data_IF_414562812708
#
_entry.id   IF_414562812708
#
_cell.length_a   1.000
_cell.length_b   1.000
_cell.length_c   1.000
_cell.angle_alpha   90.00
_cell.angle_beta   90.00
_cell.angle_gamma   90.00
#
_symmetry.space_group_name_H-M   'P 1'
#
loop_
_entity.id
_entity.type
_entity.pdbx_description
1 polymer ?
#
# COMPACT_ATOMS: atom_id res chain seq x y z
N UNK A 1 -10.40 -2.91 -5.76
CA UNK A 1 -10.27 -2.57 -4.64
C UNK A 1 -8.43 -2.90 -4.20
N UNK A 2 -7.20 -1.84 -4.07
CA UNK A 2 -6.09 -1.87 -3.59
C UNK A 2 -6.07 -1.72 -1.93
N UNK A 3 -5.43 -2.11 -1.56
CA UNK A 3 -4.31 -2.49 -0.13
C UNK A 3 -3.26 -1.96 0.13
N UNK A 4 -2.89 -0.68 0.34
CA UNK A 4 -1.24 -0.55 0.57
C UNK A 4 -0.92 -0.30 1.48
N UNK A 5 0.35 -1.05 2.23
CA UNK A 5 0.69 -0.95 3.57
C UNK A 5 2.37 -1.11 3.43
N UNK A 6 2.50 0.21 4.78
CA UNK A 6 4.22 0.32 4.67
C UNK A 6 4.36 -1.31 5.71
N UNK A 7 5.71 -1.48 5.29
CA UNK A 7 6.73 -2.62 5.89
C UNK A 7 6.83 -1.86 7.28
N UNK A 8 7.15 -1.30 8.09
CA UNK A 8 7.07 -0.96 9.34
C UNK A 8 6.00 -0.08 9.83
N UNK A 9 4.69 -0.21 9.45
CA UNK A 9 3.54 0.56 9.58
C UNK A 9 3.23 -0.10 11.17
N UNK A 10 3.03 0.56 12.09
CA UNK A 10 3.10 -0.23 13.48
C UNK A 10 1.30 -0.08 13.62
N UNK A 11 0.47 0.65 12.99
CA UNK A 11 -0.34 1.17 13.38
C UNK A 11 -1.56 0.39 12.79
N UNK A 12 -0.96 -0.28 11.50
CA UNK A 12 -1.84 -0.88 10.37
C UNK A 12 -0.74 -2.20 9.87
N UNK A 13 -0.54 -3.21 10.35
CA UNK A 13 0.74 -3.81 10.20
C UNK A 13 0.62 -4.95 8.72
N UNK A 14 1.65 -4.58 8.13
CA UNK A 14 1.36 -5.65 6.70
C UNK A 14 0.27 -7.12 6.67
N UNK A 15 0.41 -7.56 7.98
CA UNK A 15 -0.41 -8.68 8.36
C UNK A 15 -1.83 -8.69 7.82
N UNK A 16 -2.04 -7.48 8.97
CA UNK A 16 -3.48 -7.14 9.23
C UNK A 16 -4.52 -6.72 7.85
N UNK A 17 -3.08 -5.85 7.26
CA UNK A 17 -3.84 -4.87 6.11
C UNK A 17 -3.81 -6.35 4.93
N UNK A 18 -2.44 -7.09 4.75
CA UNK A 18 -3.20 -8.31 3.85
C UNK A 18 -4.78 -9.26 4.11
N UNK A 19 -4.62 -9.37 5.85
CA UNK A 19 -5.59 -9.96 5.77
C UNK A 19 -7.40 -9.33 5.31
N UNK A 20 -6.73 -7.67 5.55
CA UNK A 20 -7.97 -7.50 5.06
C UNK A 20 -8.22 -7.23 3.58
N UNK A 21 -7.14 -6.94 2.66
CA UNK A 21 -7.37 -7.22 1.13
C UNK A 21 -7.46 -8.38 0.78
N UNK A 22 -7.72 -9.47 1.27
CA UNK A 22 -7.88 -10.69 1.81
C UNK A 22 -9.72 -11.28 1.17
N UNK A 23 -10.08 -10.31 3.20
CA UNK A 23 -11.28 -10.35 3.15
C UNK A 23 -13.01 -9.51 2.22
N UNK A 24 -12.12 -8.99 1.88
CA UNK A 24 -12.54 -7.83 1.24
C UNK A 24 -12.33 -7.85 -0.63
N UNK A 25 -12.06 -9.20 -0.97
CA UNK A 25 -11.37 -10.08 -2.70
C UNK A 25 -10.70 -8.73 -3.03
N UNK A 26 -9.75 -7.79 -2.24
CA UNK A 26 -8.65 -6.66 -3.08
C UNK A 26 -7.33 -7.37 -3.44
N UNK A 27 -6.57 -6.49 -3.97
CA UNK A 27 -4.70 -6.17 -4.25
C UNK A 27 -4.21 -6.14 -3.14
N UNK A 28 -3.55 -6.96 -2.64
CA UNK A 28 -2.54 -6.64 -1.54
C UNK A 28 -1.57 -6.13 -2.21
N UNK A 29 -0.33 -4.94 -1.53
CA UNK A 29 0.47 -4.20 -1.80
C UNK A 29 1.08 -4.01 -0.52
N UNK A 30 2.42 -4.54 -0.56
CA UNK A 30 3.60 -4.17 0.51
C UNK A 30 4.41 -2.81 -0.11
N UNK A 31 4.51 -2.15 0.57
CA UNK A 31 5.48 -0.75 0.46
C UNK A 31 6.90 -0.82 1.26
N UNK A 32 7.88 -1.38 0.81
CA UNK A 32 8.94 -1.88 1.14
C UNK A 32 9.46 -0.29 1.82
N UNK A 33 10.30 -0.78 2.92
CA UNK A 33 10.99 0.80 3.66
C UNK A 33 9.88 1.37 4.00
N UNK A 34 8.71 1.45 4.00
CA UNK A 34 7.99 2.57 4.45
C UNK A 34 7.18 2.52 5.89
N UNK A 35 6.71 3.53 6.49
CA UNK A 35 6.16 3.76 7.38
C UNK A 35 4.92 3.96 7.51
N UNK A 36 4.02 4.48 8.29
CA UNK A 36 2.40 5.00 8.37
C UNK A 36 2.29 6.33 7.76
N UNK A 37 3.74 6.90 6.95
CA UNK A 37 3.42 7.93 6.80
C UNK A 37 3.76 7.76 5.39
N UNK A 38 3.81 7.24 4.56
CA UNK A 38 5.37 6.52 3.22
C UNK A 38 4.93 8.69 2.17
N UNK A 39 3.56 8.81 2.02
CA UNK A 39 3.36 10.12 1.41
C UNK A 39 4.21 11.12 1.67
N UNK A 40 4.53 11.73 3.23
CA UNK A 40 5.47 12.27 3.93
C UNK A 40 6.87 11.91 4.12
N UNK A 41 7.45 10.44 4.13
CA UNK A 41 8.41 9.81 4.67
C UNK A 41 8.97 9.80 3.41
N UNK A 42 8.49 9.31 2.36
CA UNK A 42 9.42 9.27 1.03
C UNK A 42 8.44 9.09 -0.25
N UNK A 43 7.90 10.66 -0.91
CA UNK A 43 7.15 11.06 -1.67
C UNK A 43 7.12 10.04 -3.32
N UNK A 44 8.10 10.72 -3.59
CA UNK A 44 8.75 10.12 -5.06
C UNK A 44 8.17 8.48 -4.43
N UNK A 45 9.36 7.95 -3.85
CA UNK A 45 8.92 6.28 -3.67
C UNK A 45 7.31 5.86 -3.35
N UNK A 46 6.58 6.28 -2.84
CA UNK A 46 5.71 6.38 -2.52
C UNK A 46 4.83 6.06 -3.90
N UNK A 47 4.91 7.55 -4.94
CA UNK A 47 4.26 7.79 -6.51
C UNK A 47 4.57 6.64 -7.10
N UNK A 48 5.72 6.10 -6.93
CA UNK A 48 6.13 4.79 -7.70
C UNK A 48 5.02 3.86 -7.74
N UNK A 49 4.53 3.29 -6.44
CA UNK A 49 3.75 2.17 -6.16
C UNK A 49 2.33 2.37 -6.41
N UNK A 50 1.74 4.03 -6.35
CA UNK A 50 0.74 4.33 -6.93
C UNK A 50 0.51 4.26 -8.25
N UNK A 51 1.16 4.93 -9.16
CA UNK A 51 1.31 5.53 -10.47
C UNK A 51 0.50 4.09 -11.10
N UNK A 52 0.95 3.06 -11.14
CA UNK A 52 0.84 1.88 -11.73
C UNK A 52 -0.36 1.42 -11.42
N UNK A 53 -0.81 1.72 -10.36
CA UNK A 53 -2.27 1.03 -10.12
C UNK A 53 -3.37 2.32 -10.37
N UNK A 54 -3.09 3.42 -10.39
CA UNK A 54 -4.12 4.42 -11.10
C UNK A 54 -3.97 4.27 -12.67
N UNK A 55 -2.60 3.63 -13.33
CA UNK A 55 -2.85 3.52 -14.37
C UNK A 55 -3.84 2.39 -14.77
N UNK A 56 -3.66 1.31 -14.03
CA UNK A 56 -4.38 -0.16 -14.40
C UNK A 56 -6.32 -0.08 -14.16
N UNK A 57 -6.60 0.93 -13.34
CA UNK A 57 -7.86 1.50 -12.88
C UNK A 57 -8.54 2.25 -13.77
N UNK A 58 -7.74 2.85 -14.31
CA UNK A 58 -8.06 4.26 -14.95
C UNK A 58 -8.40 3.96 -16.35
N UNK A 59 -8.61 2.45 -16.97
CA UNK A 59 -8.76 1.34 -18.28
C UNK A 59 -10.26 0.83 -18.04
#
# INVERSE_FOLDING_TARGET
LYVLSGEYDYSATPQMSQDAARHLGGKFVLMEQMGHFPMGEEPERFASYVSPILDEVSE
#
